data_IF_749074305647
#
_entry.id   IF_749074305647
#
_cell.length_a   1.000
_cell.length_b   1.000
_cell.length_c   1.000
_cell.angle_alpha   90.00
_cell.angle_beta   90.00
_cell.angle_gamma   90.00
#
_symmetry.space_group_name_H-M   'P 1'
#
loop_
_entity.id
_entity.type
_entity.pdbx_description
1 polymer ?
#
# COMPACT_ATOMS: atom_id res chain seq x y z
N UNK A 1 25.87 -45.00 1.17
CA UNK A 1 26.24 -46.48 2.38
C UNK A 1 25.90 -45.59 3.95
N UNK A 2 26.21 -44.39 4.02
CA UNK A 2 25.79 -43.38 5.22
C UNK A 2 24.58 -43.72 5.85
N UNK A 3 23.27 -43.64 5.13
CA UNK A 3 21.93 -43.95 5.13
C UNK A 3 21.68 -45.73 6.07
N UNK A 4 21.85 -46.55 5.07
CA UNK A 4 21.50 -47.32 6.17
C UNK A 4 22.37 -48.21 7.04
N UNK A 5 23.76 -48.08 7.35
CA UNK A 5 24.57 -48.37 8.74
C UNK A 5 23.88 -47.05 9.68
N UNK A 6 23.46 -46.37 9.50
CA UNK A 6 22.52 -45.44 10.68
C UNK A 6 21.06 -45.83 11.07
N UNK A 7 20.10 -46.41 10.16
CA UNK A 7 19.10 -47.24 10.54
C UNK A 7 19.29 -48.16 10.88
N UNK A 8 19.73 -48.91 10.89
CA UNK A 8 19.57 -50.82 10.97
C UNK A 8 20.50 -50.68 11.80
N UNK A 9 21.46 -50.51 12.05
CA UNK A 9 22.23 -50.21 13.48
C UNK A 9 21.65 -50.24 14.99
N UNK A 10 20.79 -49.20 14.90
CA UNK A 10 20.76 -48.68 16.17
C UNK A 10 19.14 -49.50 16.69
N UNK A 11 18.74 -50.21 15.89
CA UNK A 11 16.98 -50.48 16.02
C UNK A 11 16.78 -52.41 15.72
N UNK A 12 17.10 -52.99 14.58
CA UNK A 12 17.57 -54.68 14.24
C UNK A 12 15.93 -54.54 13.60
N UNK A 13 15.43 -53.66 13.07
CA UNK A 13 13.68 -53.71 12.76
C UNK A 13 13.83 -52.99 11.64
N UNK A 14 13.01 -53.68 10.29
CA UNK A 14 12.58 -53.15 8.85
C UNK A 14 12.18 -51.62 8.92
N UNK A 15 12.69 -50.74 8.87
CA UNK A 15 11.62 -49.38 8.82
C UNK A 15 10.36 -49.16 7.59
N UNK A 16 10.40 -50.14 6.85
CA UNK A 16 9.29 -50.42 5.81
C UNK A 16 7.96 -51.13 6.73
N UNK A 17 8.61 -52.39 7.43
CA UNK A 17 7.25 -53.42 7.61
C UNK A 17 7.09 -53.79 9.49
N UNK A 18 8.27 -53.02 10.54
CA UNK A 18 8.42 -53.16 11.27
C UNK A 18 9.07 -54.38 12.06
N UNK A 19 9.39 -55.12 10.94
CA UNK A 19 9.98 -56.71 11.30
C UNK A 19 10.88 -56.94 11.75
N UNK A 20 11.47 -57.32 13.07
CA UNK A 20 12.38 -57.49 13.87
C UNK A 20 13.38 -58.63 13.08
N UNK A 21 14.63 -57.90 13.19
CA UNK A 21 15.84 -58.06 12.17
C UNK A 21 16.90 -58.93 13.06
N UNK A 22 16.45 -59.98 13.99
CA UNK A 22 17.67 -60.47 15.15
C UNK A 22 18.54 -61.73 14.74
N UNK A 23 18.44 -62.35 12.89
CA UNK A 23 18.71 -63.48 12.89
C UNK A 23 20.00 -62.78 11.81
N UNK A 24 20.90 -64.19 11.99
CA UNK A 24 22.98 -63.84 11.72
C UNK A 24 22.70 -63.77 10.25
N UNK A 25 22.01 -63.36 9.21
CA UNK A 25 22.08 -63.30 8.02
C UNK A 25 20.79 -62.27 7.52
N UNK A 26 19.79 -61.60 8.41
CA UNK A 26 18.84 -60.38 8.21
C UNK A 26 19.12 -59.37 7.90
N UNK A 27 20.20 -58.68 8.20
CA UNK A 27 21.04 -57.58 7.64
C UNK A 27 22.38 -57.66 7.03
N UNK A 28 22.72 -57.39 5.64
CA UNK A 28 23.50 -57.89 4.39
C UNK A 28 24.31 -56.51 3.82
N UNK A 29 25.10 -55.83 4.31
CA UNK A 29 25.07 -54.65 3.26
C UNK A 29 26.16 -55.65 1.80
N UNK A 30 24.92 -55.19 0.94
CA UNK A 30 25.59 -55.73 -0.76
C UNK A 30 25.56 -54.96 -1.45
N UNK A 31 26.19 -54.89 -2.58
CA UNK A 31 25.98 -54.53 -3.76
C UNK A 31 25.55 -55.15 -5.03
N UNK A 32 24.29 -54.16 -5.19
CA UNK A 32 22.98 -54.28 -5.79
C UNK A 32 23.46 -54.95 -7.27
N UNK A 33 24.61 -54.30 -8.12
CA UNK A 33 25.80 -54.84 -9.16
C UNK A 33 26.75 -55.36 -8.93
N UNK A 34 26.78 -56.59 -8.73
CA UNK A 34 27.88 -57.58 -8.91
C UNK A 34 28.82 -58.18 -10.20
N UNK A 35 29.99 -58.03 -10.15
CA UNK A 35 30.57 -58.22 -11.29
C UNK A 35 29.77 -59.80 -11.92
N UNK A 36 30.22 -60.17 -13.20
CA UNK A 36 29.78 -61.38 -13.45
C UNK A 36 30.76 -62.59 -13.16
N UNK A 37 31.58 -62.49 -13.18
CA UNK A 37 32.42 -63.31 -12.29
C UNK A 37 32.30 -64.07 -10.65
N UNK A 38 31.39 -62.87 -9.97
CA UNK A 38 31.34 -62.68 -8.38
C UNK A 38 30.02 -63.41 -8.83
N UNK A 39 29.12 -63.29 -9.82
CA UNK A 39 27.75 -63.90 -9.90
C UNK A 39 28.10 -65.75 -10.03
N UNK A 40 28.75 -65.76 -10.90
CA UNK A 40 29.40 -67.34 -11.24
C UNK A 40 29.89 -68.29 -9.91
N UNK A 41 30.50 -67.12 -9.01
CA UNK A 41 30.98 -67.92 -7.94
C UNK A 41 30.63 -67.98 -6.60
N UNK A 42 29.42 -67.52 -6.07
CA UNK A 42 28.31 -67.38 -5.49
C UNK A 42 27.37 -69.03 -5.93
N UNK A 43 27.21 -68.78 -7.00
CA UNK A 43 26.31 -69.70 -7.69
C UNK A 43 26.88 -71.23 -7.70
N UNK A 44 28.11 -70.72 -7.76
CA UNK A 44 28.96 -72.08 -7.96
C UNK A 44 28.89 -73.18 -6.86
N UNK A 45 28.21 -74.69 -7.37
CA UNK A 45 28.29 -76.02 -6.27
C UNK A 45 27.14 -75.94 -5.58
N UNK A 46 26.32 -74.87 -6.05
CA UNK A 46 24.47 -74.62 -5.29
C UNK A 46 23.72 -75.80 -6.23
N UNK A 47 22.65 -76.46 -5.58
CA UNK A 47 21.43 -77.21 -5.97
C UNK A 47 20.80 -76.41 -7.28
N UNK A 48 19.87 -76.52 -8.22
CA UNK A 48 19.24 -76.35 -9.15
C UNK A 48 17.80 -75.72 -8.23
N UNK A 49 17.52 -76.49 -7.40
CA UNK A 49 16.19 -76.50 -6.31
C UNK A 49 16.83 -75.10 -5.13
N UNK A 50 17.83 -74.78 -4.72
CA UNK A 50 18.08 -73.63 -4.19
C UNK A 50 18.30 -72.19 -4.81
N UNK A 51 19.01 -72.77 -6.19
CA UNK A 51 19.34 -71.15 -6.72
C UNK A 51 17.65 -71.13 -7.49
N UNK A 52 16.80 -71.68 -7.82
CA UNK A 52 15.47 -71.63 -8.13
C UNK A 52 14.74 -70.68 -7.09
N UNK A 53 14.77 -71.11 -6.05
CA UNK A 53 14.18 -70.79 -4.42
C UNK A 53 14.77 -69.58 -4.21
N UNK A 54 16.09 -68.99 -4.07
CA UNK A 54 16.70 -67.60 -4.38
C UNK A 54 16.15 -66.69 -5.00
N UNK A 55 15.82 -67.10 -6.61
CA UNK A 55 15.35 -66.40 -7.57
C UNK A 55 14.05 -66.16 -7.75
N UNK A 56 12.78 -66.87 -6.74
CA UNK A 56 12.00 -66.64 -6.62
C UNK A 56 11.89 -65.67 -5.03
N UNK A 57 12.35 -65.95 -4.69
CA UNK A 57 12.23 -64.97 -2.96
C UNK A 57 12.72 -63.42 -3.81
N UNK A 58 13.56 -63.18 -4.45
CA UNK A 58 14.65 -61.93 -5.41
C UNK A 58 13.08 -61.69 -5.85
N UNK A 59 12.41 -62.17 -6.71
CA UNK A 59 10.97 -61.44 -7.32
C UNK A 59 10.26 -61.39 -6.49
N UNK A 60 9.73 -61.76 -5.97
CA UNK A 60 8.61 -60.97 -4.62
C UNK A 60 8.92 -60.28 -3.91
N UNK A 61 10.54 -59.90 -3.37
CA UNK A 61 10.78 -58.53 -2.97
C UNK A 61 11.13 -57.84 -3.52
N UNK A 62 11.31 -57.82 -5.00
CA UNK A 62 11.04 -56.72 -6.00
C UNK A 62 9.73 -56.26 -6.29
N UNK A 63 8.95 -57.27 -6.62
CA UNK A 63 7.67 -57.21 -6.52
C UNK A 63 6.89 -56.58 -5.45
N UNK A 64 7.43 -56.33 -4.21
CA UNK A 64 6.79 -55.73 -3.02
C UNK A 64 7.51 -54.57 -2.87
N UNK A 65 8.50 -54.43 -3.56
CA UNK A 65 9.49 -53.15 -3.68
C UNK A 65 8.27 -51.78 -4.93
N UNK A 66 7.98 -52.43 -5.38
CA UNK A 66 7.38 -52.00 -6.69
C UNK A 66 5.90 -51.55 -5.92
N UNK A 67 5.40 -52.21 -5.63
CA UNK A 67 4.24 -52.05 -5.22
C UNK A 67 3.96 -50.95 -4.13
N UNK A 68 4.99 -51.27 -3.09
CA UNK A 68 5.60 -50.48 -2.50
C UNK A 68 5.42 -48.43 -2.84
N UNK A 69 6.25 -48.55 -4.00
CA UNK A 69 6.86 -47.39 -4.80
C UNK A 69 5.65 -46.87 -5.67
N UNK A 70 4.89 -47.65 -6.10
CA UNK A 70 3.56 -47.41 -6.95
C UNK A 70 2.75 -46.37 -5.53
N UNK A 71 2.32 -47.26 -4.35
CA UNK A 71 1.55 -46.98 -3.50
C UNK A 71 2.00 -45.39 -2.96
N UNK A 72 3.13 -45.37 -2.61
CA UNK A 72 3.79 -44.27 -1.89
C UNK A 72 3.54 -43.09 -3.16
N UNK A 73 4.23 -43.48 -4.29
CA UNK A 73 3.72 -41.85 -5.74
C UNK A 73 2.40 -41.97 -5.83
N UNK A 74 1.46 -42.57 -6.11
CA UNK A 74 -0.10 -42.22 -5.67
C UNK A 74 -0.15 -41.45 -4.40
N UNK A 75 0.09 -41.89 -3.18
CA UNK A 75 -0.50 -40.91 -2.26
C UNK A 75 0.22 -39.46 -2.09
N UNK A 76 1.72 -39.61 -2.90
CA UNK A 76 2.52 -38.14 -3.50
C UNK A 76 1.03 -37.42 -4.46
N UNK A 77 0.83 -37.70 -5.33
CA UNK A 77 0.45 -37.77 -6.35
C UNK A 77 -1.29 -37.46 -5.52
N UNK A 78 -2.31 -37.73 -4.99
CA UNK A 78 -3.21 -37.31 -4.01
C UNK A 78 -3.11 -35.88 -3.34
N UNK A 79 -1.76 -36.03 -2.66
CA UNK A 79 -1.79 -34.65 -1.88
C UNK A 79 -1.27 -33.69 -2.69
N UNK A 80 -0.30 -34.01 -3.17
CA UNK A 80 -0.32 -32.75 -4.55
C UNK A 80 -1.43 -32.44 -4.98
N UNK A 81 -2.24 -33.33 -5.71
CA UNK A 81 -4.06 -32.56 -6.05
C UNK A 81 -4.38 -31.86 -5.14
N UNK A 82 -4.41 -32.50 -3.94
CA UNK A 82 -5.33 -31.52 -2.83
C UNK A 82 -5.26 -30.27 -2.94
N UNK A 83 -3.38 -30.18 -2.31
CA UNK A 83 -2.95 -28.76 -2.06
C UNK A 83 -2.99 -27.92 -3.40
N UNK A 84 -3.21 -28.32 -4.71
CA UNK A 84 -3.75 -27.47 -6.09
C UNK A 84 -5.01 -26.88 -5.90
N UNK A 85 -5.81 -27.68 -5.66
CA UNK A 85 -7.34 -27.64 -5.30
C UNK A 85 -7.33 -26.47 -4.00
N UNK A 86 -6.66 -26.71 -3.72
CA UNK A 86 -7.08 -25.75 -1.68
C UNK A 86 -5.74 -24.39 -2.45
N UNK A 87 -4.97 -24.40 -3.02
CA UNK A 87 -4.62 -23.08 -3.28
C UNK A 87 -5.63 -22.74 -4.57
N UNK A 88 -6.34 -23.29 -5.45
CA UNK A 88 -6.54 -22.48 -6.32
C UNK A 88 -8.01 -21.50 -5.59
N UNK A 89 -8.73 -23.02 -4.84
CA UNK A 89 -9.71 -22.16 -4.03
C UNK A 89 -9.68 -20.49 -3.50
N UNK A 90 -8.55 -21.24 -3.10
CA UNK A 90 -7.73 -19.42 -2.47
C UNK A 90 -7.62 -18.77 -2.99
N UNK A 91 -7.26 -18.83 -3.93
CA UNK A 91 -6.80 -17.66 -5.38
C UNK A 91 -7.95 -16.88 -5.62
N UNK A 92 -8.77 -18.00 -6.04
CA UNK A 92 -10.13 -17.36 -6.57
C UNK A 92 -11.17 -16.75 -5.20
N UNK A 93 -11.15 -16.79 -3.88
CA UNK A 93 -11.59 -16.28 -3.16
C UNK A 93 -10.77 -14.88 -2.91
N UNK A 94 -9.44 -15.18 -2.96
CA UNK A 94 -8.67 -14.12 -2.73
C UNK A 94 -8.87 -12.52 -3.74
N UNK A 95 -9.35 -13.41 -5.14
CA UNK A 95 -9.76 -12.73 -6.76
C UNK A 95 -10.64 -11.48 -6.15
N UNK A 96 -11.37 -12.69 -5.64
CA UNK A 96 -13.13 -11.78 -5.43
C UNK A 96 -13.05 -10.93 -4.20
N UNK A 97 -12.04 -10.70 -3.47
CA UNK A 97 -12.16 -10.05 -2.44
C UNK A 97 -11.53 -9.03 -2.98
N UNK A 98 -10.48 -8.91 -3.28
CA UNK A 98 -9.61 -7.92 -4.01
C UNK A 98 -10.47 -6.63 -5.13
N UNK A 99 -11.43 -7.53 -5.75
CA UNK A 99 -12.27 -7.31 -6.73
C UNK A 99 -13.56 -6.74 -6.09
N UNK A 100 -14.30 -6.84 -4.96
CA UNK A 100 -15.27 -5.86 -4.34
C UNK A 100 -14.30 -4.68 -3.64
N UNK A 101 -13.26 -4.93 -3.02
CA UNK A 101 -12.72 -3.57 -2.27
C UNK A 101 -12.80 -2.94 -3.26
N UNK A 102 -12.03 -3.16 -4.74
CA UNK A 102 -11.75 -2.72 -5.68
C UNK A 102 -13.04 -1.45 -6.11
N UNK A 103 -14.23 -2.27 -6.24
CA UNK A 103 -15.50 -1.79 -6.58
C UNK A 103 -15.72 -0.82 -5.40
N UNK A 104 -15.73 -1.13 -3.99
CA UNK A 104 -15.91 -0.30 -2.84
C UNK A 104 -15.52 1.04 -3.07
N UNK A 105 -13.88 1.10 -3.41
CA UNK A 105 -13.07 2.31 -3.37
C UNK A 105 -13.43 2.80 -4.56
N UNK A 106 -13.92 2.56 -5.49
CA UNK A 106 -14.25 3.05 -6.39
C UNK A 106 -15.52 4.46 -6.40
N UNK A 107 -16.41 3.60 -5.75
CA UNK A 107 -17.47 4.11 -4.96
C UNK A 107 -17.17 5.73 -4.29
N UNK A 108 -16.48 5.26 -3.10
CA UNK A 108 -15.97 6.07 -2.33
C UNK A 108 -15.10 7.50 -3.27
N UNK A 109 -14.59 6.98 -3.82
CA UNK A 109 -13.59 7.97 -4.83
C UNK A 109 -14.63 8.46 -6.04
N UNK A 110 -15.37 8.42 -6.18
CA UNK A 110 -16.49 8.83 -6.75
C UNK A 110 -17.40 9.63 -6.24
N UNK A 111 -18.01 9.49 -4.85
CA UNK A 111 -18.75 10.04 -3.40
C UNK A 111 -17.71 10.98 -3.05
N UNK A 112 -16.56 11.18 -2.83
CA UNK A 112 -15.64 12.23 -2.42
C UNK A 112 -15.86 13.48 -3.49
N UNK A 113 -15.59 13.15 -4.46
CA UNK A 113 -15.28 13.82 -5.45
C UNK A 113 -16.37 14.49 -6.08
N UNK A 114 -17.57 13.87 -5.88
CA UNK A 114 -19.07 15.10 -6.06
C UNK A 114 -19.18 15.55 -4.58
N UNK A 115 -18.90 15.05 -3.54
CA UNK A 115 -18.79 16.33 -2.34
C UNK A 115 -17.53 17.41 -2.17
N UNK A 116 -16.91 17.06 -2.69
CA UNK A 116 -15.88 18.27 -3.22
C UNK A 116 -16.29 18.97 -3.70
N UNK A 117 -16.67 18.66 -5.48
CA UNK A 117 -17.51 19.48 -6.52
C UNK A 117 -18.42 20.36 -5.63
N UNK A 118 -19.66 19.86 -4.29
CA UNK A 118 -20.27 20.62 -3.85
C UNK A 118 -19.98 21.38 -2.71
N UNK A 119 -18.79 21.22 -2.16
CA UNK A 119 -18.02 21.79 -1.23
C UNK A 119 -17.25 23.07 -2.01
N UNK A 120 -16.84 22.86 -2.76
CA UNK A 120 -16.11 24.30 -4.00
C UNK A 120 -17.33 24.99 -4.61
N UNK A 121 -18.63 24.51 -4.78
CA UNK A 121 -19.54 25.43 -5.37
C UNK A 121 -20.47 26.40 -3.80
N UNK A 122 -20.38 25.52 -2.72
CA UNK A 122 -20.72 26.36 -1.56
C UNK A 122 -19.87 27.34 -0.90
N UNK A 123 -18.37 26.97 -1.64
CA UNK A 123 -17.40 27.99 -0.76
C UNK A 123 -17.33 29.27 -1.75
N UNK A 124 -17.75 29.18 -3.54
CA UNK A 124 -17.82 30.21 -4.10
C UNK A 124 -19.19 31.30 -4.04
N UNK A 125 -20.17 30.74 -3.54
CA UNK A 125 -21.40 30.98 -3.14
C UNK A 125 -21.08 32.22 -2.23
N UNK A 126 -20.60 31.26 -0.87
CA UNK A 126 -20.49 32.05 0.59
C UNK A 126 -18.85 33.35 0.30
N UNK A 127 -18.08 33.40 -1.11
CA UNK A 127 -17.10 34.09 -1.17
C UNK A 127 -17.59 35.65 -1.31
N UNK A 128 -18.76 35.20 -2.86
CA UNK A 128 -19.76 36.20 -3.21
C UNK A 128 -20.04 37.14 -2.24
N UNK A 129 -21.02 36.24 -1.46
CA UNK A 129 -21.80 36.56 -0.44
C UNK A 129 -21.31 37.81 0.53
N UNK A 130 -19.85 37.35 1.13
CA UNK A 130 -18.67 37.53 1.45
C UNK A 130 -19.00 39.04 0.76
N UNK A 131 -17.97 39.31 -0.18
CA UNK A 131 -17.65 40.60 -1.27
C UNK A 131 -19.14 41.43 -1.42
N UNK A 132 -20.30 40.47 -1.26
CA UNK A 132 -21.54 42.13 -1.40
C UNK A 132 -21.26 42.20 -0.23
N UNK A 133 -21.45 42.15 0.85
CA UNK A 133 -21.38 42.40 2.45
C UNK A 133 -20.53 43.30 2.69
N UNK A 134 -19.24 42.86 2.46
CA UNK A 134 -18.23 44.30 1.93
C UNK A 134 -18.39 44.95 1.56
N UNK A 135 -18.86 44.88 0.30
CA UNK A 135 -19.80 46.54 -0.27
C UNK A 135 -20.19 47.25 0.19
N UNK A 136 -21.67 46.54 0.89
CA UNK A 136 -22.60 47.24 1.60
C UNK A 136 -22.14 48.19 2.92
N UNK A 137 -20.85 47.36 3.48
CA UNK A 137 -20.42 47.88 4.62
C UNK A 137 -19.34 49.41 4.32
N UNK A 138 -18.61 49.25 3.03
CA UNK A 138 -18.18 50.24 2.79
C UNK A 138 -18.91 51.46 2.07
N UNK A 139 -20.42 51.56 1.78
CA UNK A 139 -21.13 51.95 1.33
C UNK A 139 -21.82 52.84 2.73
N UNK A 140 -22.08 51.99 3.74
CA UNK A 140 -22.08 52.61 5.03
C UNK A 140 -21.51 53.47 5.60
N UNK A 141 -20.14 52.81 5.68
CA UNK A 141 -19.41 53.59 6.01
C UNK A 141 -18.50 55.12 5.06
N UNK A 142 -19.18 55.34 4.17
CA UNK A 142 -18.80 55.91 3.29
C UNK A 142 -20.31 57.10 3.53
N UNK A 143 -21.64 56.64 3.61
CA UNK A 143 -22.46 57.71 3.88
C UNK A 143 -22.38 57.92 5.14
N UNK A 144 -21.94 57.16 6.40
CA UNK A 144 -21.72 57.73 7.61
C UNK A 144 -20.74 58.86 7.97
N UNK A 145 -19.65 58.76 7.35
CA UNK A 145 -18.29 59.53 6.57
C UNK A 145 -19.05 60.91 6.57
N UNK A 146 -20.14 60.74 5.77
CA UNK A 146 -20.67 62.03 4.74
C UNK A 146 -21.36 62.72 5.44
N UNK A 147 -22.26 62.14 6.36
CA UNK A 147 -23.35 62.74 7.54
C UNK A 147 -22.69 63.41 8.91
N UNK A 148 -21.07 62.74 8.86
CA UNK A 148 -20.46 63.39 10.05
C UNK A 148 -19.95 64.97 9.23
N UNK A 149 -19.15 64.84 8.28
CA UNK A 149 -18.95 66.08 7.15
C UNK A 149 -20.01 67.13 7.68
N UNK A 150 -21.01 66.52 6.88
CA UNK A 150 -22.66 67.48 6.81
C UNK A 150 -22.58 68.24 8.54
N UNK A 151 -22.41 67.31 9.71
CA UNK A 151 -23.27 67.75 10.68
C UNK A 151 -21.74 68.60 11.21
N UNK A 152 -20.62 68.61 10.93
CA UNK A 152 -19.36 69.34 11.33
C UNK A 152 -19.95 70.75 10.72
N UNK A 153 -20.07 70.53 9.53
CA UNK A 153 -20.27 71.91 8.51
C UNK A 153 -21.47 72.44 9.52
N UNK A 154 -22.41 71.99 9.45
CA UNK A 154 -23.83 72.24 10.06
C UNK A 154 -23.26 73.33 11.28
N UNK A 155 -22.30 72.94 12.33
CA UNK A 155 -21.83 72.79 13.80
C UNK A 155 -21.22 74.43 13.28
N UNK A 156 -20.23 74.41 12.43
CA UNK A 156 -19.85 75.62 11.94
C UNK A 156 -20.24 76.82 11.61
N UNK A 157 -20.91 76.36 11.08
CA UNK A 157 -22.28 77.53 10.00
C UNK A 157 -22.98 78.12 11.50
N UNK A 158 -23.57 77.09 12.25
CA UNK A 158 -23.87 78.09 13.72
C UNK A 158 -23.23 78.44 14.46
N UNK A 159 -22.06 77.90 14.71
CA UNK A 159 -20.45 79.55 15.07
C UNK A 159 -20.79 80.22 14.51
N UNK A 160 -20.62 80.66 13.07
CA UNK A 160 -20.62 81.76 12.17
C UNK A 160 -21.98 82.82 12.34
N UNK A 161 -23.24 82.39 12.30
CA UNK A 161 -24.18 82.61 12.71
C UNK A 161 -24.56 83.45 14.14
N UNK A 162 -23.98 83.47 15.25
CA UNK A 162 -23.29 84.04 16.10
C UNK A 162 -22.74 85.16 16.97
N UNK A 163 -22.06 85.45 15.53
CA UNK A 163 -21.18 86.62 15.47
C UNK A 163 -21.84 87.95 14.97
N UNK A 164 -22.44 89.29 15.49
CA UNK A 164 -22.56 90.63 14.86
C UNK A 164 -21.29 90.70 13.67
N UNK A 165 -21.25 91.80 12.46
CA UNK A 165 -20.68 92.19 11.37
C UNK A 165 -19.96 93.33 12.52
N UNK A 166 -18.28 93.40 12.52
CA UNK A 166 -17.97 94.66 12.27
C UNK A 166 -16.52 94.59 11.79
N UNK A 167 -16.72 95.60 10.66
CA UNK A 167 -15.53 96.27 10.02
C UNK A 167 -14.63 96.90 10.68
N UNK A 168 -13.09 97.24 10.36
CA UNK A 168 -12.73 98.31 9.53
C UNK A 168 -11.14 98.57 8.38
N UNK A 169 -11.67 98.90 7.83
CA UNK A 169 -10.37 99.91 6.66
C UNK A 169 -8.96 99.10 6.75
N UNK A 170 -8.44 99.11 5.61
CA UNK A 170 -7.15 99.71 4.46
C UNK A 170 -5.92 99.58 5.40
N UNK A 171 -4.97 99.65 4.12
CA UNK A 171 -3.65 100.39 4.09
C UNK A 171 -3.31 100.02 3.03
N UNK A 172 -2.87 100.01 1.46
CA UNK A 172 -2.01 99.39 0.36
C UNK A 172 -0.39 100.03 0.68
N UNK A 173 -0.07 98.59 0.13
CA UNK A 173 0.77 99.23 -0.88
C UNK A 173 1.69 98.25 -1.57
N UNK A 174 1.64 98.33 -3.22
CA UNK A 174 2.60 97.93 -4.38
C UNK A 174 3.82 96.65 -4.06
N UNK A 175 4.51 96.00 -4.72
CA UNK A 175 5.29 95.96 -5.79
C UNK A 175 5.28 94.14 -6.18
N UNK A 176 5.64 94.38 -7.67
CA UNK A 176 6.01 93.44 -8.59
C UNK A 176 6.83 92.15 -8.30
N UNK A 177 6.63 91.35 -8.85
CA UNK A 177 7.04 90.61 -9.73
C UNK A 177 7.19 88.85 -9.60
N UNK A 178 6.72 87.94 -11.20
CA UNK A 178 7.42 86.46 -11.53
C UNK A 178 8.84 86.24 -11.58
N UNK A 179 9.00 85.00 -12.10
CA UNK A 179 8.99 83.94 -11.09
C UNK A 179 9.78 83.05 -10.94
N UNK A 180 9.49 81.59 -10.52
CA UNK A 180 10.14 80.46 -10.13
C UNK A 180 10.10 79.66 -10.35
N UNK A 181 9.82 78.57 -10.98
CA UNK A 181 10.04 77.26 -10.98
C UNK A 181 11.43 76.64 -11.30
N UNK A 182 12.43 75.28 -11.20
CA UNK A 182 11.48 74.20 -10.93
C UNK A 182 12.60 73.52 -9.49
N UNK A 183 11.57 71.89 -9.19
CA UNK A 183 12.34 70.40 -9.57
C UNK A 183 12.36 69.66 -8.35
N UNK A 184 12.67 68.31 -8.55
CA UNK A 184 13.01 67.30 -8.05
C UNK A 184 12.90 66.90 -6.70
N UNK A 185 12.29 65.33 -5.92
CA UNK A 185 12.24 64.46 -6.57
C UNK A 185 12.00 63.40 -4.99
N UNK A 186 12.17 61.75 -5.35
CA UNK A 186 11.58 61.06 -3.96
C UNK A 186 12.26 60.58 -3.41
N UNK A 187 11.67 59.56 -2.81
CA UNK A 187 12.03 58.16 -1.87
C UNK A 187 11.44 57.12 -1.43
N UNK A 188 11.45 56.22 -2.52
CA UNK A 188 11.21 54.79 -1.83
C UNK A 188 12.15 54.02 -0.90
N UNK A 189 11.84 52.93 -0.52
CA UNK A 189 12.58 52.38 0.39
C UNK A 189 11.54 51.53 1.08
N UNK A 190 11.14 50.10 0.96
CA UNK A 190 11.66 48.53 0.96
C UNK A 190 12.17 48.26 2.39
N UNK A 191 11.95 46.64 2.88
CA UNK A 191 12.87 46.09 3.74
C UNK A 191 11.63 45.88 5.13
N UNK A 192 11.44 45.08 5.10
CA UNK A 192 11.41 43.52 5.83
C UNK A 192 10.27 42.99 5.86
#
# INVERSE_FOLDING_TARGET
>A
MQCAGTFFTSALVCPACETVLAGKDEIVVTNLNPSGNYKTSILAGLRPELVAEIAALALNFWTYQVSQELAFRDMRMNQCQQDLKSREIHAATHLRQVEADLHLLKEKCEQVSCDHELEKRRAYELAEQLAEKERHVRRLQASVDQYKKAESLRSMQRMTESQPTQLPHQLSTLYASRPGNPNVNPRLGSDH
#
